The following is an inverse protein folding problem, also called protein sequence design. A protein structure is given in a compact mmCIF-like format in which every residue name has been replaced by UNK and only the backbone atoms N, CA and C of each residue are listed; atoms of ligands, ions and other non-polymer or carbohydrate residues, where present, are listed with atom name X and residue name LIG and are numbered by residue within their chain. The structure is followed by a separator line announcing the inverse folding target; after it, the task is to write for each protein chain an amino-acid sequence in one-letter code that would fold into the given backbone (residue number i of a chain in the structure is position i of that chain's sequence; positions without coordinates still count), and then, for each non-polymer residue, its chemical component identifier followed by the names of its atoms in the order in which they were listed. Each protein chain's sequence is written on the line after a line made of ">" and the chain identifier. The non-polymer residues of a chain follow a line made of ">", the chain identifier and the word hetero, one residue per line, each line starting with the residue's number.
data_IF_005351316175
#
_entry.id   IF_005351316175
#
_cell.length_a   1.000
_cell.length_b   1.000
_cell.length_c   1.000
_cell.angle_alpha   90.00
_cell.angle_beta   90.00
_cell.angle_gamma   90.00
#
_symmetry.space_group_name_H-M   'P 1'
#
loop_
_entity.id
_entity.type
_entity.pdbx_description
1 polymer ?
#
# COMPACT_ATOMS: atom_id res chain seq x y z
N UNK A 1 1.65 -25.71 -3.88
CA UNK A 1 2.38 -24.32 -3.41
C UNK A 1 1.51 -23.26 -3.30
N UNK A 2 2.47 -22.76 -1.98
CA UNK A 2 1.33 -21.42 -0.95
C UNK A 2 2.06 -20.12 -1.49
N UNK A 3 0.94 -19.63 -1.47
CA UNK A 3 1.13 -17.74 -1.68
C UNK A 3 0.62 -16.93 -0.36
N UNK A 4 1.55 -15.54 -0.05
CA UNK A 4 0.79 -14.92 0.72
C UNK A 4 -0.25 -13.66 -0.11
N UNK A 5 -1.08 -13.69 0.60
CA UNK A 5 -1.94 -13.07 0.18
C UNK A 5 -2.60 -11.63 1.26
N UNK A 6 -2.31 -10.27 0.77
CA UNK A 6 -3.01 -9.19 1.35
C UNK A 6 -3.57 -8.99 1.28
N UNK A 7 -4.78 -8.59 2.37
CA UNK A 7 -5.95 -7.95 2.27
C UNK A 7 -5.84 -6.86 3.73
N UNK A 8 -6.53 -5.71 2.66
CA UNK A 8 -6.47 -4.32 3.06
C UNK A 8 -7.93 -3.81 3.09
N UNK A 9 -8.52 -2.75 3.49
CA UNK A 9 -9.94 -2.03 3.20
C UNK A 9 -10.20 -0.61 4.32
N UNK A 10 -11.72 -0.93 4.86
CA UNK A 10 -11.83 0.31 5.34
C UNK A 10 -11.84 -0.60 7.39
N UNK A 11 -10.44 -1.22 7.43
CA UNK A 11 -10.53 -2.20 8.37
C UNK A 11 -9.10 -1.93 9.26
N UNK A 12 -9.26 -1.91 10.65
CA UNK A 12 -7.95 -1.10 11.22
C UNK A 12 -6.42 -2.02 11.00
N UNK A 13 -6.67 -2.99 10.58
CA UNK A 13 -5.81 -4.13 10.33
C UNK A 13 -5.21 -4.43 8.91
N UNK A 14 -4.01 -4.82 8.09
CA UNK A 14 -3.84 -5.15 7.16
C UNK A 14 -4.08 -6.91 7.62
N UNK A 15 -4.35 -8.10 6.91
CA UNK A 15 -4.45 -9.07 7.02
C UNK A 15 -3.39 -10.01 6.04
N UNK A 16 -2.71 -10.88 6.41
CA UNK A 16 -1.75 -11.56 5.70
C UNK A 16 -2.48 -13.17 5.75
N UNK A 17 -2.60 -13.66 4.58
CA UNK A 17 -3.35 -14.91 4.16
C UNK A 17 -1.94 -15.60 3.55
N UNK A 18 -2.03 -17.25 3.77
CA UNK A 18 -1.97 -18.08 3.33
C UNK A 18 -2.74 -19.25 2.52
N UNK A 19 -2.44 -19.26 1.17
CA UNK A 19 -3.15 -19.50 0.32
C UNK A 19 -2.26 -20.98 -0.52
N UNK A 20 -3.12 -21.96 -0.09
CA UNK A 20 -2.42 -23.19 -0.35
C UNK A 20 -3.35 -24.01 -1.83
N UNK A 21 -2.32 -23.86 -2.74
CA UNK A 21 -3.13 -24.06 -4.34
C UNK A 21 -3.48 -25.41 -4.39
N UNK A 22 -2.71 -26.52 -3.66
CA UNK A 22 -2.91 -27.67 -4.05
C UNK A 22 -4.18 -28.00 -3.29
N UNK A 23 -4.34 -27.72 -1.85
CA UNK A 23 -5.87 -28.24 -1.51
C UNK A 23 -7.12 -27.14 -1.36
N UNK A 24 -6.82 -25.85 -2.16
CA UNK A 24 -7.70 -24.28 -2.54
C UNK A 24 -7.90 -23.98 -1.29
N UNK A 25 -7.23 -24.03 -0.11
CA UNK A 25 -7.22 -23.40 1.30
C UNK A 25 -6.58 -22.46 1.58
N UNK A 26 -7.34 -21.46 1.90
CA UNK A 26 -6.63 -20.24 2.89
C UNK A 26 -7.11 -19.96 4.22
N UNK A 27 -6.44 -19.97 5.20
CA UNK A 27 -6.14 -19.37 6.21
C UNK A 27 -5.28 -17.82 7.12
N UNK A 28 -5.80 -17.72 7.81
CA UNK A 28 -5.47 -16.13 8.40
C UNK A 28 -3.94 -16.60 9.51
N UNK A 29 -2.76 -16.09 9.01
CA UNK A 29 -1.49 -15.81 8.99
C UNK A 29 -1.50 -14.91 10.77
N UNK A 30 -1.67 -14.01 9.99
CA UNK A 30 -1.50 -12.75 10.90
C UNK A 30 -2.50 -11.26 10.79
N UNK A 31 -2.45 -10.53 12.01
CA UNK A 31 -2.50 -8.69 11.23
C UNK A 31 -1.67 -8.04 12.04
N UNK A 32 -1.63 -7.10 11.28
CA UNK A 32 -0.64 -5.80 11.45
C UNK A 32 -1.73 -4.74 11.08
N UNK A 33 -0.95 -3.91 11.84
CA UNK A 33 -1.73 -2.62 12.28
C UNK A 33 -1.75 -1.60 10.55
N UNK A 34 -2.87 -1.31 10.64
CA UNK A 34 -2.88 -0.42 8.87
C UNK A 34 -3.11 1.09 9.57
N UNK A 35 -2.42 1.67 8.34
CA UNK A 35 -3.17 2.91 8.45
C UNK A 35 -4.52 3.02 7.88
N UNK A 36 -5.03 4.11 8.52
CA UNK A 36 -6.57 4.70 8.92
C UNK A 36 -7.13 4.42 7.13
N UNK A 37 -8.16 4.18 7.07
CA UNK A 37 -8.83 3.50 5.63
C UNK A 37 -8.32 3.10 4.46
N UNK A 38 -7.10 2.33 4.81
CA UNK A 38 -6.33 1.58 4.22
C UNK A 38 -6.55 0.97 2.56
N UNK A 39 -7.53 1.59 2.02
CA UNK A 39 -8.53 1.43 1.02
C UNK A 39 -7.66 0.86 -0.46
N UNK A 40 -6.45 0.94 -0.31
CA UNK A 40 -5.58 0.35 -1.73
C UNK A 40 -4.11 -0.17 -1.27
N UNK A 41 -3.55 -1.54 -1.60
CA UNK A 41 -2.32 -2.10 -1.55
C UNK A 41 -1.53 -2.28 -2.93
N UNK A 42 -0.73 -1.28 -2.93
CA UNK A 42 0.43 -1.66 -4.31
C UNK A 42 1.61 -1.56 -3.95
N UNK A 43 2.07 -3.18 -4.77
CA UNK A 43 3.03 -3.82 -4.10
C UNK A 43 4.18 -3.18 -4.98
N UNK A 44 5.79 -2.57 -4.38
CA UNK A 44 6.62 -2.01 -4.60
C UNK A 44 7.86 -3.33 -4.80
N UNK A 45 9.21 -2.95 -4.53
CA UNK A 45 9.63 -3.87 -4.69
C UNK A 45 10.35 -4.76 -3.42
N UNK A 46 11.07 -5.88 -3.67
CA UNK A 46 11.86 -5.79 -2.31
C UNK A 46 11.20 -5.71 -0.76
N UNK A 47 10.12 -6.71 -1.04
CA UNK A 47 8.81 -6.63 0.07
C UNK A 47 8.37 -5.38 0.87
N UNK A 48 8.23 -4.49 -0.11
CA UNK A 48 7.72 -3.42 0.55
C UNK A 48 6.41 -2.83 -0.16
N UNK A 49 5.49 -2.50 0.42
CA UNK A 49 4.10 -1.59 -0.05
C UNK A 49 4.05 -0.65 -0.03
N UNK A 50 2.85 -0.09 -0.92
CA UNK A 50 2.04 1.24 -0.27
C UNK A 50 0.73 0.95 0.03
N UNK A 51 0.29 1.98 0.93
CA UNK A 51 -0.97 2.14 1.00
C UNK A 51 -1.23 3.65 0.72
N UNK A 52 -2.75 3.79 0.45
CA UNK A 52 -3.19 5.00 0.65
C UNK A 52 -4.07 4.88 1.61
N UNK A 53 -4.23 6.07 2.25
CA UNK A 53 -4.96 5.91 3.82
C UNK A 53 -6.66 7.42 3.20
N UNK A 54 -7.39 6.51 2.86
CA UNK A 54 -8.47 7.42 2.10
C UNK A 54 -9.44 8.67 3.07
N UNK A 55 -8.80 9.14 3.98
CA UNK A 55 -9.13 10.34 4.45
C UNK A 55 -9.28 11.65 4.04
N UNK A 56 -9.61 12.87 4.89
CA UNK A 56 -9.76 14.10 4.01
C UNK A 56 -8.22 14.80 4.10
N UNK A 57 -7.11 14.59 4.78
CA UNK A 57 -5.92 14.90 4.88
C UNK A 57 -5.31 13.68 3.74
N UNK A 58 -5.26 13.23 3.09
CA UNK A 58 -4.88 11.82 2.15
C UNK A 58 -3.47 11.96 2.38
N UNK A 59 -3.31 10.58 2.66
CA UNK A 59 -1.69 10.38 3.03
C UNK A 59 -1.39 9.00 2.23
N UNK A 60 -0.38 8.68 1.93
CA UNK A 60 0.28 7.42 1.25
C UNK A 60 1.48 6.72 2.08
N UNK A 61 1.50 5.96 2.87
CA UNK A 61 2.35 5.02 3.52
C UNK A 61 3.09 3.76 2.90
N UNK A 62 4.53 3.85 3.09
CA UNK A 62 5.21 2.72 2.75
C UNK A 62 5.19 1.54 4.10
N UNK A 63 5.31 -0.04 3.50
CA UNK A 63 4.92 -0.53 4.46
C UNK A 63 6.21 -1.72 4.29
N UNK A 64 6.84 -2.23 4.87
CA UNK A 64 7.68 -3.40 4.97
C UNK A 64 6.99 -4.88 5.84
N UNK A 65 7.10 -6.02 4.68
CA UNK A 65 6.70 -7.21 5.60
C UNK A 65 7.69 -7.77 5.43
N UNK A 66 8.18 -8.11 7.05
CA UNK A 66 9.05 -8.96 7.78
C UNK A 66 8.83 -9.97 8.37
N UNK A 67 8.57 -11.39 7.64
CA UNK A 67 8.66 -12.30 8.07
C UNK A 67 6.68 -12.52 7.98
N UNK A 68 6.35 -12.56 9.16
CA UNK A 68 4.51 -12.34 9.16
C UNK A 68 4.27 -10.96 9.61
N UNK A 69 5.21 -10.25 9.61
CA UNK A 69 4.57 -9.03 9.97
C UNK A 69 4.64 -7.66 8.91
N UNK A 70 3.70 -6.79 9.06
CA UNK A 70 3.97 -5.68 8.42
C UNK A 70 3.85 -4.49 8.98
N UNK A 71 5.23 -3.85 8.67
CA UNK A 71 5.71 -2.73 9.50
C UNK A 71 5.46 -1.61 8.94
N UNK A 72 4.82 -0.43 9.41
CA UNK A 72 4.71 0.96 8.87
C UNK A 72 6.29 1.40 8.76
N UNK A 73 6.89 2.27 7.61
CA UNK A 73 8.10 2.24 7.61
C UNK A 73 8.32 3.84 7.25
N UNK A 74 7.30 4.43 6.87
CA UNK A 74 7.17 5.81 6.50
C UNK A 74 5.67 6.56 6.37
N UNK A 75 5.29 7.75 6.37
CA UNK A 75 4.22 8.47 5.55
C UNK A 75 4.64 9.69 4.94
N UNK A 76 3.94 9.83 3.67
CA UNK A 76 3.41 11.45 2.97
C UNK A 76 2.46 11.64 2.89
N UNK A 77 2.17 13.24 2.66
CA UNK A 77 0.84 14.08 2.53
C UNK A 77 0.81 13.86 1.01
N UNK A 78 -0.81 12.99 0.46
CA UNK A 78 -0.55 13.53 -1.22
C UNK A 78 -0.84 14.65 -1.34
N UNK A 79 -0.78 15.94 -0.33
CA UNK A 79 -1.56 17.07 -0.63
C UNK A 79 -3.00 17.39 -1.32
N UNK A 80 -3.46 16.37 -0.96
CA UNK A 80 -5.01 16.10 -1.96
C UNK A 80 -6.19 15.44 -0.97
N UNK A 81 -6.97 15.04 -1.16
CA UNK A 81 -8.46 14.35 -0.38
C UNK A 81 -8.46 13.13 -0.63
N UNK A 82 -8.67 12.16 0.17
CA UNK A 82 -9.37 10.81 -0.15
C UNK A 82 -8.66 10.30 -1.01
N UNK A 83 -7.12 9.25 -1.38
CA UNK A 83 -6.38 8.97 -2.23
C UNK A 83 -6.94 7.80 -2.01
N UNK A 84 -8.13 7.38 -3.52
CA UNK A 84 -8.90 6.14 -3.31
C UNK A 84 -7.92 4.64 -3.77
N UNK A 85 -6.91 4.99 -4.83
CA UNK A 85 -6.13 3.82 -5.14
C UNK A 85 -4.34 4.79 -5.73
N UNK A 86 -3.44 3.82 -6.12
CA UNK A 86 -2.30 4.60 -6.26
C UNK A 86 -1.72 3.55 -7.39
N UNK A 87 -0.44 4.14 -7.90
CA UNK A 87 0.52 3.25 -8.78
C UNK A 87 2.04 3.51 -8.51
N UNK A 88 2.84 2.73 -8.07
CA UNK A 88 4.45 2.69 -7.94
C UNK A 88 5.11 2.50 -9.22
N UNK A 89 5.97 3.92 -9.57
CA UNK A 89 6.61 3.58 -10.60
C UNK A 89 8.09 3.07 -10.30
N UNK A 90 8.18 2.17 -10.78
CA UNK A 90 9.81 1.65 -10.44
C UNK A 90 10.91 2.40 -10.98
N UNK A 91 10.94 3.24 -12.21
CA UNK A 91 11.50 3.67 -12.57
C UNK A 91 12.12 4.91 -12.04
N UNK A 92 11.13 5.86 -11.80
CA UNK A 92 11.49 7.00 -10.64
C UNK A 92 11.16 6.44 -9.11
N UNK A 93 10.90 5.40 -8.33
CA UNK A 93 10.19 5.44 -7.38
C UNK A 93 9.85 6.03 -6.73
N UNK A 94 8.69 6.21 -7.29
CA UNK A 94 7.57 7.09 -7.11
C UNK A 94 6.46 6.50 -6.71
N UNK A 95 5.51 6.99 -5.76
CA UNK A 95 3.96 6.38 -6.03
C UNK A 95 3.14 7.55 -6.41
N UNK A 96 2.21 6.91 -6.94
CA UNK A 96 1.28 7.96 -7.49
C UNK A 96 0.10 7.62 -6.50
N UNK A 97 -0.72 8.14 -5.97
CA UNK A 97 -2.09 8.39 -5.57
C UNK A 97 -3.09 8.88 -6.10
N UNK A 98 -4.08 8.45 -6.60
CA UNK A 98 -6.03 9.28 -7.56
C UNK A 98 -6.45 8.91 -6.38
N UNK A 99 -7.31 10.35 -6.12
CA UNK A 99 -9.10 10.60 -6.26
C UNK A 99 -10.24 9.75 -6.80
N UNK A 100 -10.54 9.15 -6.23
CA UNK A 100 -11.67 8.91 -7.01
C UNK A 100 -13.26 9.93 -6.89
N UNK A 101 -13.87 10.29 -7.75
CA UNK A 101 -15.41 11.00 -7.47
C UNK A 101 -15.98 10.00 -7.72
N UNK A 102 -17.32 10.22 -6.94
CA UNK A 102 -18.86 9.26 -6.72
C UNK A 102 -19.48 9.47 -8.09
N UNK A 103 -19.08 10.90 -9.18
CA UNK A 103 -19.73 10.84 -10.50
C UNK A 103 -18.49 10.34 -11.25
N UNK A 104 -19.35 10.30 -12.83
CA UNK A 104 -19.10 9.71 -13.36
C UNK A 104 -17.84 10.10 -14.76
N UNK A 105 -17.41 11.41 -13.97
CA UNK A 105 -16.35 12.00 -14.22
C UNK A 105 -14.74 11.78 -13.32
N UNK A 106 -13.99 11.08 -14.30
CA UNK A 106 -12.51 10.75 -13.29
C UNK A 106 -12.04 12.47 -13.82
N UNK A 107 -11.83 13.13 -12.42
CA UNK A 107 -10.16 14.30 -12.36
C UNK A 107 -9.41 13.40 -11.87
N UNK A 108 -8.52 13.28 -12.40
CA UNK A 108 -6.63 13.18 -11.95
C UNK A 108 -6.31 13.97 -11.49
N UNK A 109 -6.34 14.19 -9.90
CA UNK A 109 -5.50 14.89 -9.63
C UNK A 109 -4.22 14.19 -9.07
N UNK A 110 -3.11 15.04 -10.07
CA UNK A 110 -1.58 14.62 -10.09
C UNK A 110 -1.02 14.64 -8.41
N UNK A 111 -1.22 13.80 -7.33
CA UNK A 111 -0.25 13.93 -6.06
C UNK A 111 1.08 12.80 -6.37
N UNK A 112 2.08 13.36 -6.86
CA UNK A 112 3.28 13.10 -6.72
C UNK A 112 4.32 12.68 -5.78
N UNK A 113 3.77 11.53 -4.50
CA UNK A 113 4.37 11.41 -3.64
C UNK A 113 5.96 10.44 -3.49
N UNK A 114 6.74 10.95 -3.56
CA UNK A 114 8.03 10.14 -3.18
C UNK A 114 8.35 9.80 -2.02
N UNK A 115 8.09 8.07 -1.99
CA UNK A 115 7.90 7.42 -0.59
C UNK A 115 9.20 6.76 -0.60
N UNK A 116 10.68 7.30 0.05
CA UNK A 116 11.43 6.58 -0.32
C UNK A 116 11.53 5.90 1.33
N UNK A 117 11.73 4.73 1.26
CA UNK A 117 11.82 4.29 3.07
C UNK A 117 13.58 4.44 2.88
N UNK A 118 13.60 4.68 4.35
CA UNK A 118 14.70 5.43 5.13
C UNK A 118 16.42 4.73 4.86
N UNK A 119 15.72 3.30 4.30
CA UNK A 119 16.88 1.40 4.57
C UNK A 119 16.81 1.37 3.35
N UNK A 120 16.67 1.91 2.12
CA UNK A 120 16.74 1.48 0.76
C UNK A 120 18.85 1.57 0.45
N UNK A 121 19.42 0.98 0.39
CA UNK A 121 21.00 1.23 0.11
C UNK A 121 20.84 2.15 -1.77
N UNK A 122 20.82 3.36 -1.76
CA UNK A 122 21.37 3.73 -3.06
C UNK A 122 22.40 3.03 -3.59
N UNK A 123 21.48 2.13 -4.57
CA UNK A 123 22.62 2.01 -5.96
C UNK A 123 23.10 3.80 -6.48
N UNK A 124 24.56 3.56 -6.34
CA UNK A 124 25.38 4.21 -7.21
C UNK A 124 25.14 3.97 -8.58
N UNK A 125 24.72 4.73 -9.32
CA UNK A 125 24.75 4.70 -10.36
C UNK A 125 26.78 4.78 -10.81
#
# INVERSE_FOLDING_TARGET
>A
MSYNILGSGYRPNITLFSFDSASAKIHKVSDSKAPENASWLEPGKEGVFYSTSEVPKGEVFSLKLQGEELEITGKRSTKGEEPAHGTFDDVIRVMKAYKQFLSSKMVLEWSLVTCVPSHFPRRDR
#
